data_IF_790303987948
#
_entry.id   IF_790303987948
#
_cell.length_a   1.000
_cell.length_b   1.000
_cell.length_c   1.000
_cell.angle_alpha   90.00
_cell.angle_beta   90.00
_cell.angle_gamma   90.00
#
_symmetry.space_group_name_H-M   'P 1'
#
loop_
_entity.id
_entity.type
_entity.pdbx_description
1 polymer ?
#
# COMPACT_ATOMS: atom_id res chain seq x y z
N UNK A 1 -2.58 -22.70 9.38
CA UNK A 1 -1.60 -21.49 9.30
C UNK A 1 -2.13 -20.62 9.55
N UNK A 2 -2.03 -19.19 10.03
CA UNK A 2 -1.97 -17.66 9.62
C UNK A 2 -0.87 -17.72 8.92
N UNK A 3 -1.36 -16.72 7.62
CA UNK A 3 -0.31 -16.10 6.64
C UNK A 3 0.42 -15.30 6.87
N UNK A 4 1.51 -15.10 6.05
CA UNK A 4 2.40 -14.36 6.33
C UNK A 4 2.05 -12.68 5.62
N UNK A 5 1.80 -11.71 6.04
CA UNK A 5 1.29 -10.74 5.12
C UNK A 5 2.32 -9.59 5.52
N UNK A 6 2.68 -8.69 5.05
CA UNK A 6 3.81 -7.06 5.23
C UNK A 6 3.15 -6.19 4.11
N UNK A 7 3.15 -4.86 4.54
CA UNK A 7 2.93 -3.74 3.86
C UNK A 7 4.69 -3.92 3.21
N UNK A 8 4.46 -2.68 1.63
CA UNK A 8 5.74 -2.94 1.17
C UNK A 8 6.28 -1.81 1.23
N UNK A 9 6.80 -1.57 2.30
CA UNK A 9 7.83 -0.43 2.87
C UNK A 9 9.02 -0.65 3.09
N UNK A 10 9.58 -1.83 3.40
CA UNK A 10 10.69 -1.96 3.27
C UNK A 10 11.42 -2.26 2.15
N UNK A 11 12.59 -1.40 2.06
CA UNK A 11 13.77 -0.89 1.32
C UNK A 11 12.72 -0.11 0.26
N UNK A 12 11.88 0.45 0.68
CA UNK A 12 10.93 1.88 -0.12
C UNK A 12 12.14 3.15 0.22
N UNK A 13 12.43 4.05 -0.80
CA UNK A 13 13.19 5.02 -0.76
C UNK A 13 11.91 6.30 -0.76
N UNK A 14 12.39 7.29 -0.23
CA UNK A 14 11.85 8.51 0.12
C UNK A 14 12.56 9.58 -1.26
N UNK A 15 12.26 9.51 -2.58
CA UNK A 15 13.82 10.66 -3.40
C UNK A 15 13.02 11.76 -3.63
N UNK A 16 13.45 12.81 -4.61
CA UNK A 16 13.44 14.16 -5.05
C UNK A 16 14.10 14.47 -6.23
N UNK A 17 12.93 14.71 -6.98
CA UNK A 17 13.57 15.05 -8.22
C UNK A 17 14.38 16.41 -8.17
N UNK A 18 15.13 16.43 -8.90
CA UNK A 18 16.08 17.68 -8.86
C UNK A 18 16.45 17.81 -10.44
N UNK A 19 16.45 19.20 -10.46
CA UNK A 19 16.61 20.17 -11.97
C UNK A 19 18.21 20.19 -11.67
N UNK A 20 18.26 19.43 -12.91
CA UNK A 20 19.78 19.78 -12.86
C UNK A 20 20.56 20.96 -13.96
N UNK A 21 19.53 21.81 -14.75
CA UNK A 21 19.86 23.35 -15.00
C UNK A 21 19.46 23.94 -13.86
N UNK A 22 19.54 23.94 -12.76
CA UNK A 22 18.81 24.91 -11.87
C UNK A 22 19.51 24.89 -10.47
N UNK A 23 20.79 24.19 -9.98
CA UNK A 23 21.80 24.11 -9.09
C UNK A 23 22.27 25.78 -8.32
N UNK A 24 21.91 26.46 -9.07
CA UNK A 24 22.37 27.89 -8.91
C UNK A 24 21.16 28.65 -8.20
N UNK A 25 19.59 28.70 -8.44
CA UNK A 25 18.52 29.57 -7.82
C UNK A 25 18.23 29.88 -6.48
N UNK A 26 18.39 30.76 -5.74
CA UNK A 26 17.47 31.05 -4.85
C UNK A 26 16.50 30.93 -4.13
N UNK A 27 15.71 30.20 -5.27
CA UNK A 27 13.96 29.63 -4.75
C UNK A 27 14.08 28.82 -5.67
N UNK A 28 13.29 27.62 -4.49
CA UNK A 28 12.81 25.92 -4.68
C UNK A 28 12.10 26.56 -6.39
N UNK A 29 12.30 25.35 -7.48
CA UNK A 29 11.81 25.68 -8.68
C UNK A 29 10.16 24.93 -8.45
N UNK A 30 9.83 25.52 -9.18
CA UNK A 30 8.56 24.60 -9.60
C UNK A 30 8.56 23.04 -10.20
N UNK A 31 7.89 21.99 -9.66
CA UNK A 31 7.96 20.47 -10.11
C UNK A 31 7.69 21.05 -11.43
N UNK A 32 8.57 19.90 -11.84
CA UNK A 32 8.73 18.70 -13.01
C UNK A 32 7.26 19.15 -13.64
N UNK A 33 7.02 19.53 -15.57
CA UNK A 33 5.52 19.84 -15.61
C UNK A 33 4.59 18.30 -15.18
N UNK A 34 3.59 18.08 -14.80
CA UNK A 34 2.84 17.09 -14.70
C UNK A 34 2.93 17.00 -13.75
N UNK A 35 3.57 16.82 -12.24
CA UNK A 35 3.76 16.71 -11.26
C UNK A 35 3.24 17.11 -9.68
N UNK A 36 2.80 16.86 -9.39
CA UNK A 36 2.22 17.97 -8.51
C UNK A 36 2.89 18.36 -7.13
N UNK A 37 4.08 17.16 -7.22
CA UNK A 37 5.15 17.24 -5.67
C UNK A 37 6.90 17.18 -6.53
N UNK A 38 7.38 17.70 -5.52
CA UNK A 38 8.50 17.63 -6.03
C UNK A 38 9.46 15.64 -5.32
N UNK A 39 8.54 15.56 -4.41
CA UNK A 39 8.98 14.28 -3.34
C UNK A 39 8.39 12.98 -4.07
N UNK A 40 8.84 11.74 -3.98
CA UNK A 40 8.53 10.77 -4.39
C UNK A 40 8.49 9.61 -3.02
N UNK A 41 7.72 8.89 -3.44
CA UNK A 41 8.05 7.45 -2.48
C UNK A 41 7.45 6.44 -3.87
N UNK A 42 9.25 5.82 -3.63
CA UNK A 42 9.29 4.57 -4.74
C UNK A 42 9.19 2.95 -3.32
N UNK A 43 8.95 2.39 -3.98
CA UNK A 43 8.31 1.41 -2.81
C UNK A 43 9.12 0.05 -4.11
N UNK A 44 9.44 -1.42 -3.52
CA UNK A 44 9.90 -2.25 -4.24
C UNK A 44 9.18 -2.73 -5.39
N UNK A 45 9.80 -3.29 -6.11
CA UNK A 45 8.61 -3.92 -7.41
C UNK A 45 8.44 -4.94 -7.25
N UNK A 46 7.02 -5.00 -7.12
CA UNK A 46 6.52 -6.73 -7.27
C UNK A 46 6.90 -7.44 -8.24
N UNK A 47 6.55 -8.80 -8.39
CA UNK A 47 6.45 -9.11 -9.45
C UNK A 47 5.14 -9.30 -10.42
N UNK A 48 5.79 -8.37 -11.88
CA UNK A 48 4.72 -7.77 -12.52
C UNK A 48 4.60 -8.24 -14.01
N UNK A 49 5.62 -9.65 -14.41
CA UNK A 49 5.50 -10.63 -15.95
C UNK A 49 4.04 -10.52 -15.93
N UNK A 50 4.00 -10.64 -17.85
CA UNK A 50 3.07 -11.75 -18.15
C UNK A 50 2.47 -12.96 -17.49
N UNK A 51 3.47 -13.58 -16.86
CA UNK A 51 2.67 -14.91 -15.98
C UNK A 51 2.83 -14.79 -14.51
N UNK A 52 3.08 -13.76 -14.23
CA UNK A 52 2.95 -13.28 -12.47
C UNK A 52 1.63 -13.12 -12.27
N UNK A 53 0.97 -13.29 -11.16
CA UNK A 53 -0.30 -13.45 -10.49
C UNK A 53 -0.98 -11.92 -10.97
N UNK A 54 -2.33 -11.18 -10.84
CA UNK A 54 -2.53 -9.93 -10.93
C UNK A 54 -2.67 -9.26 -9.34
N UNK A 55 -2.79 -8.41 -9.54
CA UNK A 55 -2.81 -7.92 -7.84
C UNK A 55 -4.11 -7.95 -7.61
N UNK A 56 -4.28 -9.02 -6.50
CA UNK A 56 -5.61 -8.74 -5.51
C UNK A 56 -6.12 -7.75 -4.52
N UNK A 57 -7.87 -7.50 -4.35
CA UNK A 57 -7.84 -6.49 -3.58
C UNK A 57 -8.71 -7.34 -2.70
N UNK A 58 -8.79 -7.54 -1.02
CA UNK A 58 -9.14 -8.38 -0.59
C UNK A 58 -10.04 -7.50 0.59
N UNK A 59 -10.21 -6.27 0.72
CA UNK A 59 -11.26 -5.39 1.49
C UNK A 59 -11.11 -3.84 0.03
N UNK A 60 -12.24 -3.88 0.23
CA UNK A 60 -12.74 -1.96 -0.16
C UNK A 60 -12.77 -0.82 0.31
N UNK A 61 -12.75 0.25 -0.01
CA UNK A 61 -13.02 1.76 0.55
C UNK A 61 -14.28 1.89 1.49
N UNK A 62 -15.40 1.56 0.52
CA UNK A 62 -16.65 1.85 1.50
C UNK A 62 -17.60 0.28 2.04
N UNK A 63 -16.72 -0.66 1.35
CA UNK A 63 -17.66 -1.95 2.00
C UNK A 63 -16.02 -3.32 2.44
N UNK A 64 -15.98 -3.74 3.13
CA UNK A 64 -15.00 -5.10 3.54
C UNK A 64 -15.29 -6.45 2.34
N UNK A 65 -15.84 -6.65 1.15
CA UNK A 65 -15.75 -7.31 0.62
C UNK A 65 -16.51 -8.23 1.01
N UNK A 66 -17.07 -9.31 0.10
CA UNK A 66 -17.53 -11.07 0.69
C UNK A 66 -17.17 -11.24 1.64
N UNK A 67 -17.90 -11.75 2.52
CA UNK A 67 -17.50 -12.92 3.92
C UNK A 67 -16.26 -14.16 2.60
N UNK A 68 -15.13 -14.38 3.40
CA UNK A 68 -14.19 -15.03 2.90
C UNK A 68 -14.66 -16.60 3.07
N UNK A 69 -14.61 -17.67 1.71
CA UNK A 69 -14.65 -19.06 2.05
C UNK A 69 -13.59 -19.76 2.68
N UNK A 70 -13.60 -21.14 3.73
CA UNK A 70 -13.09 -21.68 4.51
C UNK A 70 -11.42 -21.78 3.67
N UNK A 71 -11.26 -21.43 2.48
CA UNK A 71 -9.93 -21.78 2.04
C UNK A 71 -9.12 -20.34 1.90
N UNK A 72 -9.74 -19.21 1.55
CA UNK A 72 -8.94 -17.94 1.75
C UNK A 72 -8.64 -17.31 3.35
N UNK A 73 -7.50 -18.08 3.37
CA UNK A 73 -6.73 -17.79 4.65
C UNK A 73 -6.10 -16.29 4.68
N UNK A 74 -5.85 -15.93 3.81
CA UNK A 74 -5.19 -14.36 3.62
C UNK A 74 -6.04 -13.65 3.46
N UNK A 75 -7.15 -13.59 3.09
CA UNK A 75 -8.60 -12.79 3.18
C UNK A 75 -9.24 -12.97 4.41
N UNK A 76 -9.58 -14.16 4.94
CA UNK A 76 -9.86 -13.82 6.48
C UNK A 76 -8.82 -13.18 7.50
N UNK A 77 -7.32 -13.58 7.24
CA UNK A 77 -6.86 -12.68 7.98
C UNK A 77 -6.61 -11.18 7.87
N UNK A 78 -6.53 -10.96 7.03
CA UNK A 78 -6.47 -9.43 6.24
C UNK A 78 -8.16 -8.64 6.94
N UNK A 79 -9.25 -9.29 6.79
CA UNK A 79 -10.41 -8.92 7.16
C UNK A 79 -10.12 -9.02 8.99
N UNK A 80 -9.71 -10.12 9.17
CA UNK A 80 -9.85 -9.80 11.11
C UNK A 80 -8.31 -8.69 11.61
N UNK A 81 -7.40 -8.52 10.45
CA UNK A 81 -6.27 -7.14 10.93
C UNK A 81 -7.14 -5.76 10.70
N UNK A 82 -8.17 -5.74 9.50
CA UNK A 82 -8.95 -4.53 9.45
C UNK A 82 -9.52 -4.12 10.61
N UNK A 83 -10.53 -5.18 11.07
CA UNK A 83 -11.11 -5.23 12.38
C UNK A 83 -10.72 -5.01 13.67
N UNK A 84 -9.56 -5.67 13.79
CA UNK A 84 -8.20 -5.53 15.47
C UNK A 84 -8.05 -3.99 15.02
N UNK A 85 -7.16 -3.49 13.55
CA UNK A 85 -6.83 -1.83 13.75
C UNK A 85 -8.02 -0.91 14.15
N UNK A 86 -9.36 -1.53 14.30
CA UNK A 86 -10.57 -0.54 14.26
C UNK A 86 -10.58 -0.82 16.13
N UNK A 87 -10.42 -2.01 16.61
CA UNK A 87 -11.01 -2.23 17.74
C UNK A 87 -9.36 -1.49 18.83
N UNK A 88 -8.31 -1.78 18.12
CA UNK A 88 -7.43 -1.22 18.84
C UNK A 88 -7.14 0.08 19.04
N UNK A 89 -7.38 1.13 17.86
CA UNK A 89 -7.61 2.42 17.56
C UNK A 89 -8.79 2.68 18.36
N UNK A 90 -9.35 2.16 19.00
CA UNK A 90 -10.99 2.41 19.59
C UNK A 90 -12.12 2.87 18.70
N UNK A 91 -11.93 2.92 17.51
CA UNK A 91 -13.00 3.37 16.69
C UNK A 91 -12.22 4.72 15.97
N UNK A 92 -11.09 5.13 15.90
CA UNK A 92 -10.68 6.08 15.50
C UNK A 92 -9.56 6.04 14.26
N UNK A 93 -9.82 5.16 13.97
CA UNK A 93 -8.87 4.50 12.44
C UNK A 93 -9.03 3.50 12.43
N UNK A 94 -9.57 3.17 11.03
CA UNK A 94 -9.21 1.56 10.40
C UNK A 94 -8.66 1.62 9.21
N UNK A 95 -7.81 0.78 8.47
CA UNK A 95 -7.01 0.32 7.43
C UNK A 95 -8.10 -0.28 6.23
N UNK A 96 -8.87 0.16 5.47
CA UNK A 96 -9.59 -0.55 3.93
C UNK A 96 -8.42 -0.16 3.10
N UNK A 97 -9.44 -0.87 1.78
CA UNK A 97 -8.93 -0.65 0.92
C UNK A 97 -7.41 -1.51 0.40
N UNK A 98 -7.12 -2.74 1.59
CA UNK A 98 -6.34 -3.95 1.64
C UNK A 98 -6.07 -4.39 -0.01
N UNK A 99 -4.56 -4.93 -0.30
CA UNK A 99 -4.76 -4.82 -1.74
C UNK A 99 -3.13 -5.63 -1.94
N UNK A 100 -2.89 -6.30 -2.81
CA UNK A 100 -1.70 -6.61 -2.41
C UNK A 100 -1.67 -7.96 -3.37
N UNK A 101 -0.38 -8.24 -3.30
CA UNK A 101 0.18 -9.80 -4.61
C UNK A 101 1.69 -10.61 -3.64
N UNK A 102 1.59 -11.41 -3.86
CA UNK A 102 2.66 -12.62 -3.50
C UNK A 102 4.04 -11.99 -4.07
N UNK A 103 4.98 -12.00 -2.90
CA UNK A 103 6.33 -11.60 -4.07
C UNK A 103 7.07 -12.90 -4.05
N UNK A 104 8.47 -12.93 -4.54
CA UNK A 104 9.03 -14.15 -4.84
C UNK A 104 9.16 -14.76 -3.83
N UNK A 105 9.14 -14.78 -2.36
CA UNK A 105 9.48 -15.53 -1.42
C UNK A 105 8.10 -16.19 -1.03
N UNK A 106 7.04 -16.03 -1.24
CA UNK A 106 5.55 -16.43 -1.06
C UNK A 106 4.87 -15.73 0.03
N UNK A 107 5.53 -14.15 0.40
CA UNK A 107 4.71 -13.83 1.28
C UNK A 107 4.02 -12.59 1.04
N UNK A 108 2.70 -12.39 1.17
CA UNK A 108 2.01 -11.00 0.62
C UNK A 108 2.03 -9.78 1.07
N UNK A 109 2.36 -9.11 -0.26
CA UNK A 109 3.12 -7.93 -0.11
C UNK A 109 1.53 -6.95 -0.14
N UNK A 110 1.15 -6.30 0.77
CA UNK A 110 0.29 -5.20 0.75
C UNK A 110 0.63 -3.90 0.31
N UNK A 111 -0.52 -3.21 -0.63
CA UNK A 111 0.37 -1.75 -1.25
C UNK A 111 -0.84 -0.80 -0.64
N UNK A 112 -0.57 0.66 -1.20
CA UNK A 112 -1.43 1.49 -1.38
C UNK A 112 -2.56 1.37 -0.49
N UNK A 113 -2.63 0.99 0.93
CA UNK A 113 -3.74 1.08 1.93
C UNK A 113 -4.24 2.62 1.97
N UNK A 114 -5.51 2.14 2.21
CA UNK A 114 -6.64 3.23 2.44
C UNK A 114 -6.67 3.77 4.11
N UNK A 115 -6.94 4.81 4.82
CA UNK A 115 -7.38 5.10 6.14
C UNK A 115 -8.05 5.72 5.72
N UNK A 116 -9.64 5.27 6.89
CA UNK A 116 -10.19 6.37 7.25
C UNK A 116 -10.30 6.49 8.59
N UNK A 117 -9.87 7.66 9.21
CA UNK A 117 -9.81 7.94 10.20
C UNK A 117 -11.53 9.43 11.09
N UNK A 118 -11.85 9.26 12.22
CA UNK A 118 -12.52 10.16 12.81
C UNK A 118 -11.83 11.13 13.31
N UNK A 119 -11.77 11.96 12.66
CA UNK A 119 -11.29 13.42 13.19
C UNK A 119 -12.39 14.74 12.71
#
# INVERSE_FOLDING_TARGET
TIPEFRFNLVDSILGRFVDDSKITALEAPPPPCGLPYWDFIATPLLPCGPIDASIEKFTGNDDVGPAPGPKEHVTIALHAFTHYVAVWSRGNFLLCDLQGMYDKTGTMCLIDPQSHSCV
#
